data_IF_508100485805
#
_entry.id   IF_508100485805
#
_cell.length_a   1.000
_cell.length_b   1.000
_cell.length_c   1.000
_cell.angle_alpha   90.00
_cell.angle_beta   90.00
_cell.angle_gamma   90.00
#
_symmetry.space_group_name_H-M   'P 1'
#
loop_
_entity.id
_entity.type
_entity.pdbx_description
1 polymer ?
#
# COMPACT_ATOMS: atom_id res chain seq x y z
N UNK A 1 -16.16 -16.90 44.47
CA UNK A 1 -14.72 -15.78 44.67
C UNK A 1 -14.30 -16.39 43.43
N UNK A 2 -13.83 -16.20 42.04
CA UNK A 2 -13.38 -17.04 41.03
C UNK A 2 -12.28 -16.32 41.19
N UNK A 3 -11.22 -16.76 41.50
CA UNK A 3 -9.48 -16.49 41.08
C UNK A 3 -9.30 -16.94 39.43
N UNK A 4 -9.13 -15.80 39.26
CA UNK A 4 -8.62 -15.41 37.77
C UNK A 4 -6.97 -15.96 37.83
N UNK A 5 -6.60 -16.83 37.12
CA UNK A 5 -5.19 -17.07 37.16
C UNK A 5 -4.51 -16.25 36.25
N UNK A 6 -3.59 -16.01 37.03
CA UNK A 6 -2.52 -15.15 36.39
C UNK A 6 -1.61 -15.36 35.11
N UNK A 7 -1.87 -16.67 34.88
CA UNK A 7 -0.94 -16.92 33.51
C UNK A 7 -1.74 -16.49 31.96
N UNK A 8 -3.11 -15.99 32.10
CA UNK A 8 -4.09 -15.48 31.12
C UNK A 8 -3.47 -14.06 30.63
N UNK A 9 -2.61 -13.40 31.75
CA UNK A 9 -2.92 -11.62 32.01
C UNK A 9 -1.16 -12.31 31.51
N UNK A 10 0.25 -12.76 31.77
CA UNK A 10 1.52 -12.91 31.23
C UNK A 10 1.26 -13.44 29.69
N UNK A 11 0.20 -13.99 29.21
CA UNK A 11 0.59 -14.95 27.59
C UNK A 11 -0.51 -13.28 26.70
N UNK A 12 -1.14 -12.53 27.27
CA UNK A 12 -1.93 -10.96 26.63
C UNK A 12 -0.79 -10.57 26.56
N UNK A 13 0.43 -10.13 27.34
CA UNK A 13 1.30 -9.35 27.76
C UNK A 13 2.30 -9.58 26.57
N UNK A 14 2.81 -11.07 26.60
CA UNK A 14 3.24 -11.16 25.63
C UNK A 14 2.95 -10.98 24.00
N UNK A 15 1.68 -11.58 24.01
CA UNK A 15 1.25 -11.23 23.19
C UNK A 15 1.22 -9.49 22.12
N UNK A 16 0.72 -8.52 23.03
CA UNK A 16 0.29 -7.02 22.90
C UNK A 16 2.04 -6.68 22.59
N UNK A 17 3.30 -7.23 23.32
CA UNK A 17 4.62 -6.83 22.99
C UNK A 17 5.36 -6.88 21.28
N UNK A 18 3.89 -8.37 20.95
CA UNK A 18 5.20 -9.28 19.92
C UNK A 18 4.06 -7.82 18.84
N UNK A 19 2.49 -7.40 18.70
CA UNK A 19 1.99 -5.96 17.89
C UNK A 19 3.04 -4.79 17.62
N UNK A 20 3.60 -4.66 18.90
CA UNK A 20 4.56 -2.99 18.61
C UNK A 20 5.51 -2.80 17.14
N UNK A 21 5.80 -4.30 16.85
CA UNK A 21 7.07 -5.23 15.85
C UNK A 21 6.27 -5.28 14.34
N UNK A 22 5.15 -5.09 14.12
CA UNK A 22 4.14 -5.22 13.52
C UNK A 22 4.24 -4.60 12.63
N UNK A 23 4.40 -4.35 10.89
CA UNK A 23 4.28 -3.70 10.13
C UNK A 23 5.56 -2.43 10.11
N UNK A 24 7.06 -3.33 10.25
CA UNK A 24 8.02 -2.67 9.85
C UNK A 24 8.25 -1.88 9.18
N UNK A 25 8.28 -1.82 7.64
CA UNK A 25 7.83 -1.54 6.39
C UNK A 25 6.71 -0.21 6.41
N UNK A 26 6.76 0.96 6.42
CA UNK A 26 5.75 1.95 6.46
C UNK A 26 5.95 2.75 5.37
N UNK A 27 4.74 3.33 4.56
CA UNK A 27 4.56 4.12 3.40
C UNK A 27 4.74 5.30 3.98
N UNK A 28 5.37 6.41 4.08
CA UNK A 28 5.01 7.79 5.02
C UNK A 28 5.01 8.94 3.73
N UNK A 29 6.55 8.68 2.84
CA UNK A 29 6.69 9.89 2.31
C UNK A 29 6.43 9.42 0.72
N UNK A 30 5.23 9.88 -0.08
CA UNK A 30 4.92 9.27 -1.55
C UNK A 30 5.21 10.56 -2.16
N UNK A 31 5.86 10.23 -3.56
CA UNK A 31 6.01 11.04 -4.89
C UNK A 31 4.95 10.62 -5.67
N UNK A 32 4.02 11.95 -5.90
CA UNK A 32 3.29 11.16 -6.72
C UNK A 32 3.78 12.31 -8.04
N UNK A 33 4.00 11.23 -9.46
CA UNK A 33 4.78 12.22 -10.93
C UNK A 33 3.32 11.94 -11.23
N UNK A 34 2.55 13.06 -11.59
CA UNK A 34 1.50 13.25 -12.83
C UNK A 34 1.60 14.51 -13.49
N UNK A 35 1.12 14.65 -15.04
CA UNK A 35 0.85 15.56 -15.70
C UNK A 35 -0.11 16.46 -14.42
N UNK A 36 -0.51 17.85 -15.53
CA UNK A 36 -1.06 19.14 -14.88
C UNK A 36 -2.80 18.62 -14.86
N UNK A 37 -2.52 17.71 -16.46
CA UNK A 37 -3.77 17.54 -16.94
C UNK A 37 -4.39 16.25 -15.41
N UNK A 38 -3.71 15.23 -15.38
CA UNK A 38 -3.85 14.24 -14.86
C UNK A 38 -4.06 14.34 -13.14
N UNK A 39 -3.09 15.75 -12.58
CA UNK A 39 -3.48 16.20 -11.22
C UNK A 39 -4.91 16.90 -11.52
N UNK A 40 -5.44 17.75 -12.12
CA UNK A 40 -6.80 18.17 -12.37
C UNK A 40 -7.69 16.96 -12.42
N UNK A 41 -7.42 16.13 -12.87
CA UNK A 41 -8.76 15.10 -12.74
C UNK A 41 -8.49 14.16 -11.67
N UNK A 42 -7.48 13.82 -10.60
CA UNK A 42 -7.35 13.62 -9.54
C UNK A 42 -7.79 14.60 -8.43
N UNK A 43 -7.71 15.77 -8.56
CA UNK A 43 -8.30 17.29 -7.85
C UNK A 43 -9.85 17.37 -8.15
N UNK A 44 -10.10 16.95 -9.33
CA UNK A 44 -11.80 17.36 -9.64
C UNK A 44 -12.86 16.81 -8.36
N UNK A 45 -12.06 16.32 -7.97
CA UNK A 45 -12.97 15.55 -6.65
C UNK A 45 -12.96 16.42 -4.97
N UNK A 46 -12.08 17.87 -4.92
CA UNK A 46 -11.81 18.68 -4.45
C UNK A 46 -10.39 18.19 -3.57
N UNK A 47 -9.97 18.94 -2.47
CA UNK A 47 -8.60 18.76 -2.31
C UNK A 47 -7.78 17.06 -2.30
N UNK A 48 -7.39 16.54 -3.20
CA UNK A 48 -6.95 14.95 -2.76
C UNK A 48 -6.13 14.94 -1.52
N UNK A 49 -5.35 15.57 -0.88
CA UNK A 49 -5.09 15.57 0.15
C UNK A 49 -5.56 15.60 1.61
N UNK A 50 -6.64 16.52 1.39
CA UNK A 50 -7.99 16.41 2.89
C UNK A 50 -8.54 15.13 2.30
N UNK A 51 -9.00 14.92 1.12
CA UNK A 51 -10.10 13.08 0.88
C UNK A 51 -9.23 12.07 1.43
N UNK A 52 -7.72 12.13 0.76
CA UNK A 52 -6.82 10.81 1.87
C UNK A 52 -6.60 11.19 3.25
N UNK A 53 -6.22 12.43 3.65
CA UNK A 53 -5.98 12.68 5.14
C UNK A 53 -7.35 11.73 6.04
N UNK A 54 -8.67 12.91 5.30
CA UNK A 54 -10.10 12.51 6.21
C UNK A 54 -10.12 10.60 6.12
N UNK A 55 -9.77 9.81 4.85
CA UNK A 55 -9.67 8.75 4.93
C UNK A 55 -9.12 8.24 5.65
N UNK A 56 -7.86 8.49 6.26
CA UNK A 56 -7.30 7.94 7.26
C UNK A 56 -6.72 7.70 8.38
N UNK A 57 -7.79 9.41 8.09
CA UNK A 57 -8.49 9.27 9.76
C UNK A 57 -9.45 9.12 10.00
N UNK A 58 -10.58 8.41 9.44
CA UNK A 58 -12.03 7.63 9.03
C UNK A 58 -11.03 6.05 9.79
N UNK A 59 -9.79 5.98 9.16
CA UNK A 59 -9.59 4.31 9.42
C UNK A 59 -8.76 4.41 11.05
N UNK A 60 -8.68 5.37 11.42
CA UNK A 60 -7.53 5.34 13.00
C UNK A 60 -6.56 5.08 12.30
N UNK A 61 -6.09 5.52 11.44
CA UNK A 61 -4.36 5.61 10.76
C UNK A 61 -3.69 7.20 11.20
N UNK A 62 -2.62 6.18 12.01
CA UNK A 62 -2.39 7.47 12.86
C UNK A 62 -1.19 8.16 11.97
N UNK A 63 -0.71 7.63 10.51
CA UNK A 63 0.68 8.05 9.82
C UNK A 63 -0.50 8.01 8.60
N UNK A 64 -0.64 9.45 8.58
CA UNK A 64 -0.91 9.80 6.65
C UNK A 64 0.16 9.68 6.46
N UNK A 65 0.52 9.12 5.05
CA UNK A 65 1.79 9.83 4.01
C UNK A 65 1.33 10.76 3.64
N UNK A 66 2.85 11.43 3.65
CA UNK A 66 3.09 13.11 3.13
C UNK A 66 3.19 12.81 1.49
N UNK A 67 2.06 13.19 0.80
CA UNK A 67 2.31 13.55 -0.24
C UNK A 67 3.28 15.00 -0.89
N UNK A 68 4.05 14.87 -1.97
CA UNK A 68 5.19 15.51 -2.58
C UNK A 68 4.80 15.22 -4.02
N UNK A 69 3.97 16.10 -4.65
CA UNK A 69 3.79 16.11 -6.18
C UNK A 69 4.93 17.11 -7.14
N UNK A 70 4.94 16.10 -8.22
CA UNK A 70 5.99 16.59 -8.75
C UNK A 70 5.55 16.48 -10.57
N UNK A 71 6.01 17.58 -11.95
CA UNK A 71 5.36 17.00 -12.64
C UNK A 71 6.25 16.32 -14.06
N UNK A 72 7.45 16.13 -13.76
CA UNK A 72 8.53 15.51 -14.53
C UNK A 72 8.94 14.06 -13.85
N UNK A 73 9.34 12.94 -14.57
CA UNK A 73 10.27 11.98 -14.16
C UNK A 73 11.64 12.37 -13.68
N UNK A 74 12.02 13.90 -14.45
CA UNK A 74 13.24 14.77 -13.73
C UNK A 74 13.36 14.81 -12.76
N UNK A 75 12.21 15.40 -12.03
CA UNK A 75 11.70 16.14 -10.57
C UNK A 75 11.79 15.43 -9.70
N UNK A 76 11.05 13.95 -9.86
CA UNK A 76 11.42 12.33 -8.89
C UNK A 76 12.52 12.47 -8.74
N UNK A 77 13.04 11.90 -10.43
CA UNK A 77 14.73 11.44 -9.92
C UNK A 77 15.47 12.46 -9.05
N UNK A 78 15.60 13.51 -8.92
CA UNK A 78 16.10 14.53 -8.32
C UNK A 78 15.70 14.50 -6.84
N UNK A 79 14.46 14.40 -6.67
CA UNK A 79 14.13 14.19 -5.06
C UNK A 79 14.50 12.89 -4.49
N UNK A 80 14.51 11.53 -5.13
CA UNK A 80 14.82 10.86 -4.21
C UNK A 80 16.59 10.49 -4.10
N UNK A 81 17.03 11.44 -5.06
CA UNK A 81 18.40 11.18 -5.17
C UNK A 81 18.60 12.34 -3.98
N UNK A 82 18.57 13.17 -3.63
CA UNK A 82 18.58 13.98 -2.44
C UNK A 82 17.77 14.03 -1.01
N UNK A 83 16.34 12.97 -1.28
CA UNK A 83 16.40 12.76 0.10
C UNK A 83 15.83 11.15 0.34
N UNK A 84 16.40 10.35 1.29
CA UNK A 84 16.19 8.79 0.97
C UNK A 84 15.07 8.68 1.97
N UNK A 85 14.57 9.65 2.23
CA UNK A 85 13.13 9.31 3.11
C UNK A 85 11.78 8.93 2.19
N UNK A 86 12.25 9.32 1.18
CA UNK A 86 10.85 8.72 0.36
C UNK A 86 10.99 7.25 0.00
N UNK A 87 9.81 6.67 0.06
CA UNK A 87 9.33 5.21 0.21
C UNK A 87 8.70 4.58 -0.65
N UNK A 88 8.03 5.24 -1.23
CA UNK A 88 7.02 5.11 -2.51
C UNK A 88 7.04 5.92 -3.56
N UNK A 89 7.02 5.70 -4.75
CA UNK A 89 6.49 6.55 -5.80
C UNK A 89 5.55 5.80 -6.63
N UNK A 90 4.22 7.13 -7.29
CA UNK A 90 3.16 6.86 -7.73
C UNK A 90 3.28 7.85 -8.88
N UNK A 91 3.53 7.00 -10.13
CA UNK A 91 3.66 7.78 -11.48
C UNK A 91 2.50 7.47 -12.11
N UNK A 92 1.55 8.73 -12.36
CA UNK A 92 0.89 8.64 -14.43
C UNK A 92 2.08 8.12 -15.26
N UNK A 93 0.93 6.94 -16.04
CA UNK A 93 1.57 6.05 -17.35
C UNK A 93 2.76 7.03 -18.05
N UNK A 94 2.42 8.42 -18.09
CA UNK A 94 2.89 9.24 -19.03
C UNK A 94 3.61 10.24 -18.17
N UNK A 95 4.56 10.67 -17.83
CA UNK A 95 4.75 11.93 -17.25
C UNK A 95 5.66 12.79 -18.28
N UNK A 96 5.05 14.10 -18.76
CA UNK A 96 5.80 14.82 -19.46
C UNK A 96 6.72 14.93 -20.14
N UNK A 97 8.12 14.36 -19.55
CA UNK A 97 9.36 13.66 -19.98
C UNK A 97 9.72 12.00 -20.17
N UNK A 98 8.89 11.27 -19.79
CA UNK A 98 9.07 9.73 -19.89
C UNK A 98 8.31 8.86 -19.61
N UNK A 99 8.31 7.63 -19.33
CA UNK A 99 6.86 6.80 -18.98
C UNK A 99 7.26 6.28 -17.63
N UNK A 100 6.24 5.74 -16.82
CA UNK A 100 6.48 5.03 -15.77
C UNK A 100 7.39 4.08 -15.82
N UNK A 101 7.71 3.26 -16.63
CA UNK A 101 8.81 2.70 -16.89
C UNK A 101 10.30 2.91 -16.89
N UNK A 102 9.81 4.23 -18.04
CA UNK A 102 11.58 4.68 -17.84
C UNK A 102 11.82 5.00 -16.44
N UNK A 103 10.54 5.46 -15.70
CA UNK A 103 11.36 6.11 -14.28
C UNK A 103 11.58 5.17 -13.41
N UNK A 104 10.63 3.92 -13.57
CA UNK A 104 11.04 2.84 -12.54
C UNK A 104 12.73 2.22 -12.90
N UNK A 105 13.24 1.81 -14.06
CA UNK A 105 14.29 2.17 -14.47
C UNK A 105 15.10 2.60 -13.96
N UNK A 106 15.18 3.84 -14.20
CA UNK A 106 16.04 5.00 -14.00
C UNK A 106 16.01 5.05 -12.39
N UNK A 107 15.35 4.91 -11.36
CA UNK A 107 15.16 4.90 -10.15
C UNK A 107 16.10 3.58 -9.48
N UNK A 108 15.94 2.62 -10.23
CA UNK A 108 16.77 1.45 -10.14
C UNK A 108 18.10 1.44 -10.50
N UNK A 109 18.58 2.31 -11.57
CA UNK A 109 19.72 2.59 -12.09
C UNK A 109 20.51 3.59 -11.01
N UNK A 110 20.14 4.27 -10.24
CA UNK A 110 20.18 4.86 -9.03
C UNK A 110 20.95 4.10 -7.93
N UNK A 111 20.47 2.60 -8.04
CA UNK A 111 21.18 1.87 -6.89
C UNK A 111 19.70 1.66 -5.72
N UNK A 112 18.52 2.65 -5.94
CA UNK A 112 17.55 2.88 -5.35
C UNK A 112 16.73 1.89 -5.34
N UNK A 113 16.03 0.94 -4.06
CA UNK A 113 14.88 0.34 -3.66
C UNK A 113 13.66 0.99 -3.28
N UNK A 114 13.09 1.53 -3.81
CA UNK A 114 11.80 2.33 -3.95
C UNK A 114 10.72 1.61 -4.78
N UNK A 115 9.62 1.18 -3.68
CA UNK A 115 8.87 0.69 -5.20
C UNK A 115 8.37 1.67 -5.84
N UNK A 116 8.01 1.44 -7.21
CA UNK A 116 7.40 1.95 -8.52
C UNK A 116 6.01 1.69 -8.72
N UNK A 117 5.17 2.24 -8.45
CA UNK A 117 3.81 1.65 -9.06
C UNK A 117 3.32 2.92 -10.12
N UNK A 118 2.83 2.41 -11.03
CA UNK A 118 1.99 3.31 -12.03
C UNK A 118 0.27 3.20 -11.81
N UNK A 119 -0.05 4.37 -12.31
CA UNK A 119 -1.15 4.94 -12.30
C UNK A 119 -2.02 5.37 -13.53
N UNK A 120 -2.58 4.40 -14.10
CA UNK A 120 -3.41 4.67 -15.60
C UNK A 120 -4.25 5.11 -15.81
N UNK A 121 -5.05 6.01 -16.72
CA UNK A 121 -6.04 6.52 -16.39
C UNK A 121 -7.51 6.38 -17.82
N UNK A 122 -6.35 4.80 -18.59
CA UNK A 122 -7.36 4.23 -19.85
C UNK A 122 -6.60 3.42 -19.68
N UNK A 123 -7.31 2.22 -20.24
CA UNK A 123 -7.42 0.59 -20.13
C UNK A 123 -6.00 0.33 -21.48
N UNK A 124 -5.69 1.85 -22.18
CA UNK A 124 -4.69 1.33 -23.32
C UNK A 124 -3.89 1.38 -23.04
N UNK A 125 -3.55 3.02 -21.62
CA UNK A 125 -2.51 2.76 -21.58
C UNK A 125 -1.76 1.87 -19.77
N UNK A 126 -2.74 0.85 -19.45
CA UNK A 126 -2.72 -0.25 -18.67
C UNK A 126 -1.99 -1.41 -19.76
N UNK A 127 -2.09 -1.55 -21.14
CA UNK A 127 -1.86 -1.90 -21.98
C UNK A 127 -0.25 -1.92 -22.69
N UNK A 128 -0.27 -0.67 -22.80
CA UNK A 128 0.59 -0.33 -23.34
C UNK A 128 1.94 -0.59 -21.71
N UNK A 129 1.73 0.23 -20.90
CA UNK A 129 2.69 -0.68 -19.56
C UNK A 129 3.35 -1.57 -19.68
N UNK A 130 1.91 -2.76 -19.76
CA UNK A 130 2.29 -4.54 -19.74
C UNK A 130 3.14 -4.68 -20.78
N UNK A 131 2.91 -4.11 -22.07
CA UNK A 131 3.80 -4.44 -22.87
C UNK A 131 5.14 -4.22 -23.16
N UNK A 132 5.59 -2.73 -22.44
CA UNK A 132 6.50 -2.56 -22.07
C UNK A 132 7.82 -3.56 -22.10
N UNK A 133 9.34 -4.10 -22.61
CA UNK A 133 10.02 -4.76 -22.36
C UNK A 133 10.47 -4.58 -20.72
N UNK A 134 10.08 -3.90 -20.08
CA UNK A 134 10.88 -3.06 -18.47
C UNK A 134 9.68 -3.20 -18.43
N UNK A 135 8.50 -3.74 -18.28
CA UNK A 135 7.61 -4.01 -17.38
C UNK A 135 7.31 -4.16 -15.98
N UNK A 136 8.77 -5.15 -15.92
CA UNK A 136 9.18 -6.12 -14.80
C UNK A 136 9.30 -5.12 -13.42
N UNK A 137 10.03 -3.85 -14.06
CA UNK A 137 10.48 -2.86 -13.13
C UNK A 137 9.29 -1.98 -12.55
N UNK A 138 8.12 -1.94 -12.96
CA UNK A 138 7.03 -1.24 -12.25
C UNK A 138 6.92 -2.25 -10.99
N UNK A 139 6.43 -2.27 -9.91
CA UNK A 139 5.89 -2.61 -8.82
C UNK A 139 4.51 -3.25 -9.27
N UNK A 140 3.67 -2.43 -9.36
CA UNK A 140 2.26 -2.82 -9.70
C UNK A 140 1.70 -1.35 -10.87
N UNK A 141 0.62 -1.83 -11.63
CA UNK A 141 0.25 -1.18 -12.52
C UNK A 141 -0.96 -0.67 -11.49
N UNK A 142 -2.00 0.53 -11.32
CA UNK A 142 -3.53 0.62 -11.08
C UNK A 142 -3.71 1.08 -11.61
N UNK A 143 -5.43 0.68 -12.29
CA UNK A 143 -6.45 1.86 -13.24
C UNK A 143 -6.81 3.32 -12.32
N UNK A 144 -7.22 4.23 -12.77
CA UNK A 144 -7.96 5.20 -11.77
C UNK A 144 -9.68 5.05 -12.43
N UNK A 145 -10.09 4.87 -11.60
CA UNK A 145 -11.28 5.02 -11.96
C UNK A 145 -12.48 5.62 -10.91
N UNK A 146 -11.68 6.79 -10.73
CA UNK A 146 -13.02 7.98 -10.19
C UNK A 146 -12.70 8.12 -8.55
N UNK A 147 -12.09 6.79 -7.85
CA UNK A 147 -12.23 6.38 -7.02
C UNK A 147 -10.57 6.78 -6.09
N UNK A 148 -10.52 7.63 -5.30
CA UNK A 148 -9.25 8.29 -4.82
C UNK A 148 -8.76 7.20 -3.29
N UNK A 149 -9.34 6.19 -3.13
CA UNK A 149 -9.23 4.96 -2.29
C UNK A 149 -8.23 3.88 -3.29
N UNK A 150 -8.03 4.01 -4.15
CA UNK A 150 -7.33 3.17 -4.81
C UNK A 150 -5.79 3.84 -4.44
N UNK A 151 -5.83 5.23 -4.17
CA UNK A 151 -3.86 5.42 -3.49
C UNK A 151 -4.15 4.60 -1.85
N UNK A 152 -4.82 4.41 -1.13
CA UNK A 152 -4.96 3.72 -0.27
C UNK A 152 -4.69 2.70 0.00
N UNK A 153 -5.09 1.98 -1.13
CA UNK A 153 -4.83 0.63 -1.58
C UNK A 153 -3.28 0.24 -2.53
N UNK A 154 -3.00 1.17 -3.15
CA UNK A 154 -1.43 1.17 -3.33
C UNK A 154 -0.87 1.10 -2.13
N UNK A 155 -0.82 1.97 -1.23
CA UNK A 155 0.23 2.19 -0.02
C UNK A 155 -0.23 0.84 0.42
N UNK A 156 -1.65 0.22 0.55
CA UNK A 156 -1.79 -0.96 1.29
C UNK A 156 -1.13 -2.21 0.90
N UNK A 157 -1.24 -1.89 -0.41
CA UNK A 157 -0.91 -3.60 -1.68
C UNK A 157 0.81 -3.69 -1.12
N UNK A 158 1.54 -2.39 -1.15
CA UNK A 158 2.92 -2.36 -0.72
C UNK A 158 3.54 -2.61 0.55
N UNK A 159 2.75 -1.90 1.56
CA UNK A 159 2.91 -2.33 3.04
C UNK A 159 2.85 -3.66 3.48
N UNK A 160 1.74 -4.41 2.91
CA UNK A 160 1.65 -6.13 3.15
C UNK A 160 2.74 -6.84 2.47
N UNK A 161 2.74 -6.22 1.23
CA UNK A 161 3.85 -6.99 0.38
C UNK A 161 5.13 -7.00 1.15
N UNK A 162 5.67 -5.71 1.77
CA UNK A 162 6.94 -5.61 2.10
C UNK A 162 7.33 -6.16 4.01
N UNK A 163 6.11 -6.35 4.26
CA UNK A 163 6.28 -7.05 5.63
C UNK A 163 5.53 -8.53 5.64
N UNK A 164 5.36 -8.97 4.59
CA UNK A 164 5.16 -10.49 4.33
C UNK A 164 5.46 -11.19 5.21
N UNK A 165 6.55 -11.62 5.11
CA UNK A 165 7.59 -12.65 5.81
C UNK A 165 7.80 -12.01 7.16
N UNK A 166 7.78 -11.01 7.70
CA UNK A 166 8.03 -10.61 9.62
C UNK A 166 6.69 -10.95 9.61
N UNK A 167 5.27 -10.03 9.09
CA UNK A 167 4.50 -10.12 10.14
C UNK A 167 3.19 -11.93 9.82
N UNK A 168 3.70 -12.55 8.96
CA UNK A 168 2.94 -13.78 8.71
C UNK A 168 3.73 -15.07 9.39
N UNK A 169 4.78 -15.08 8.54
CA UNK A 169 6.11 -16.12 8.81
C UNK A 169 6.53 -16.18 10.40
N UNK A 170 7.13 -14.53 11.16
CA UNK A 170 7.18 -14.50 12.16
C UNK A 170 6.48 -14.36 13.28
N UNK A 171 5.13 -13.66 12.83
CA UNK A 171 4.50 -12.96 13.74
C UNK A 171 3.06 -13.35 14.05
N UNK A 172 2.86 -14.65 12.64
CA UNK A 172 1.62 -15.28 12.62
C UNK A 172 0.26 -14.80 12.85
N UNK A 173 0.71 -13.26 11.50
CA UNK A 173 -0.92 -12.62 11.48
C UNK A 173 -1.28 -13.18 9.69
N UNK A 174 -2.16 -13.83 9.64
CA UNK A 174 -2.97 -14.39 8.55
C UNK A 174 -2.75 -13.62 7.48
N UNK A 175 -2.78 -14.10 6.18
CA UNK A 175 -2.47 -13.53 4.94
C UNK A 175 -4.15 -14.11 4.13
N UNK A 176 -4.32 -13.49 3.64
CA UNK A 176 -5.21 -13.40 2.12
C UNK A 176 -5.25 -13.36 0.56
N UNK A 177 -4.94 -14.16 -0.06
CA UNK A 177 -4.20 -14.08 -1.12
C UNK A 177 -5.28 -14.02 -1.98
N UNK A 178 -5.36 -13.13 -3.24
CA UNK A 178 -6.05 -12.67 -3.80
C UNK A 178 -5.61 -12.83 -5.47
N UNK A 179 -6.31 -13.80 -6.49
CA UNK A 179 -6.00 -13.93 -7.73
C UNK A 179 -6.79 -12.98 -8.51
N UNK A 180 -6.04 -11.89 -9.34
CA UNK A 180 -6.69 -11.10 -10.31
C UNK A 180 -5.41 -10.45 -11.10
N UNK A 181 -5.54 -11.13 -12.48
CA UNK A 181 -4.18 -10.42 -13.45
C UNK A 181 -4.70 -9.12 -13.88
N UNK A 182 -6.30 -8.61 -14.08
CA UNK A 182 -6.86 -7.67 -14.59
C UNK A 182 -6.77 -6.58 -13.58
N UNK A 183 -5.96 -5.19 -14.39
CA UNK A 183 -5.58 -4.07 -13.46
C UNK A 183 -7.10 -3.18 -13.14
N UNK A 184 -7.79 -3.62 -14.19
CA UNK A 184 -9.12 -2.97 -14.05
C UNK A 184 -10.19 -3.49 -12.67
N UNK A 185 -9.94 -4.66 -12.49
CA UNK A 185 -10.92 -5.23 -11.77
C UNK A 185 -10.13 -5.28 -10.01
N UNK A 186 -8.75 -5.29 -9.85
CA UNK A 186 -7.79 -5.39 -8.85
C UNK A 186 -8.33 -3.76 -8.12
N UNK A 187 -8.28 -2.68 -9.07
CA UNK A 187 -7.99 -1.58 -8.93
C UNK A 187 -9.22 -0.97 -7.95
N UNK A 188 -10.33 -1.90 -9.07
CA UNK A 188 -11.67 -1.84 -8.23
C UNK A 188 -11.97 -1.96 -7.04
N UNK A 189 -11.71 -3.34 -6.80
CA UNK A 189 -12.29 -3.89 -5.26
C UNK A 189 -11.07 -4.02 -4.19
N UNK A 190 -10.09 -3.82 -4.35
CA UNK A 190 -9.07 -3.65 -3.13
C UNK A 190 -9.23 -2.90 -2.29
N UNK A 191 -9.55 -1.39 -2.57
CA UNK A 191 -9.96 -0.59 -2.29
C UNK A 191 -11.18 -0.60 -1.17
N UNK A 192 -11.85 -1.31 -1.40
CA UNK A 192 -13.49 -2.05 -0.91
C UNK A 192 -12.38 -3.04 0.20
N UNK A 193 -11.61 -3.91 -0.22
CA UNK A 193 -11.13 -4.98 0.58
C UNK A 193 -10.72 -4.53 2.02
N UNK A 194 -9.43 -3.27 1.70
CA UNK A 194 -8.84 -3.03 2.47
C UNK A 194 -9.93 -2.14 3.71
N UNK A 195 -10.60 -0.95 2.93
CA UNK A 195 -11.65 -0.66 3.93
C UNK A 195 -11.90 -1.29 5.02
N UNK A 196 -12.82 -2.37 4.27
CA UNK A 196 -13.76 -3.24 5.04
C UNK A 196 -12.99 -3.83 6.12
N UNK A 197 -12.06 -4.48 5.54
CA UNK A 197 -10.69 -5.06 6.69
C UNK A 197 -10.32 -4.36 7.82
N UNK A 198 -10.23 -3.12 7.83
CA UNK A 198 -9.69 -1.79 8.70
C UNK A 198 -10.95 -1.77 9.66
N UNK A 199 -12.24 -1.24 9.07
CA UNK A 199 -13.44 -1.63 9.53
C UNK A 199 -13.58 -2.72 10.46
N UNK A 200 -13.57 -3.88 10.04
CA UNK A 200 -13.86 -5.08 10.70
C UNK A 200 -12.88 -5.26 11.90
N UNK A 201 -11.17 -4.90 11.91
CA UNK A 201 -10.38 -4.68 13.07
C UNK A 201 -10.79 -3.72 13.61
N UNK A 202 -11.23 -3.01 13.45
CA UNK A 202 -11.80 -1.73 14.25
C UNK A 202 -12.89 -2.06 15.30
N UNK A 203 -13.76 -2.94 14.66
CA UNK A 203 -15.09 -3.64 15.59
C UNK A 203 -14.85 -4.67 16.31
N UNK A 204 -13.64 -5.21 15.96
CA UNK A 204 -13.00 -6.05 17.27
C UNK A 204 -12.53 -5.88 18.44
N UNK A 205 -12.16 -4.29 18.19
CA UNK A 205 -11.61 -4.29 19.71
C UNK A 205 -12.58 -3.84 20.52
N UNK A 206 -12.44 -4.63 21.81
CA UNK A 206 -13.38 -4.49 22.71
C UNK A 206 -13.35 -2.97 23.17
N UNK A 207 -14.62 -2.57 23.80
CA UNK A 207 -15.31 -1.61 24.10
C UNK A 207 -14.86 -1.25 25.43
N UNK A 208 -13.99 -0.20 25.74
CA UNK A 208 -13.04 0.47 26.75
C UNK A 208 -11.31 0.46 26.04
N UNK A 209 -10.98 -0.23 25.44
CA UNK A 209 -9.86 -0.48 24.46
C UNK A 209 -8.79 1.08 24.71
N UNK A 210 -8.01 1.19 25.24
CA UNK A 210 -7.63 2.66 24.83
C UNK A 210 -6.97 2.61 23.07
N UNK A 211 -6.41 3.56 22.43
CA UNK A 211 -6.26 4.01 21.28
C UNK A 211 -5.27 3.18 21.00
N UNK A 212 -4.29 3.04 21.64
CA UNK A 212 -2.90 2.32 21.14
C UNK A 212 -2.95 0.94 20.45
N UNK A 213 -3.84 0.23 21.54
CA UNK A 213 -4.62 -0.89 21.36
C UNK A 213 -5.21 -1.07 20.11
N UNK A 214 -6.04 -0.40 20.17
CA UNK A 214 -6.90 -0.05 18.44
C UNK A 214 -6.08 -0.48 17.67
N UNK A 215 -4.83 0.74 17.41
CA UNK A 215 -4.16 0.74 16.77
C UNK A 215 -3.48 -0.52 16.07
N UNK A 216 -2.38 -1.41 17.21
CA UNK A 216 -2.42 -2.68 17.45
C UNK A 216 -2.70 -3.21 16.64
N UNK A 217 -3.84 -3.86 16.97
CA UNK A 217 -5.14 -4.56 16.17
C UNK A 217 -5.28 -4.35 15.15
N UNK A 218 -5.09 -2.89 14.17
CA UNK A 218 -5.19 -3.17 12.90
C UNK A 218 -3.86 -3.07 12.16
N UNK A 219 -2.96 -2.79 12.77
CA UNK A 219 -1.51 -3.69 12.42
C UNK A 219 -1.75 -4.91 12.21
N UNK A 220 -2.68 -5.83 13.23
CA UNK A 220 -2.56 -7.29 13.11
C UNK A 220 -3.50 -7.70 11.71
N UNK A 221 -4.74 -7.00 11.73
CA UNK A 221 -5.42 -7.28 10.03
C UNK A 221 -4.85 -8.63 9.30
N UNK A 222 -5.09 -9.25 9.01
CA UNK A 222 -4.94 -9.94 7.48
C UNK A 222 -4.10 -9.44 6.59
N UNK A 223 -3.13 -9.74 6.43
CA UNK A 223 -2.11 -8.90 5.00
C UNK A 223 -3.23 -9.66 3.55
N UNK A 224 -3.04 -8.51 2.97
CA UNK A 224 -3.61 -8.96 1.26
C UNK A 224 -2.84 -9.07 0.26
N UNK A 225 -2.35 -10.05 -0.16
CA UNK A 225 -1.16 -10.15 -1.07
C UNK A 225 -2.21 -10.59 -2.46
N UNK A 226 -1.74 -9.49 -3.20
CA UNK A 226 -2.40 -9.59 -5.01
C UNK A 226 -1.52 -10.19 -5.63
N UNK A 227 -1.80 -11.34 -6.37
CA UNK A 227 -1.08 -12.31 -7.18
C UNK A 227 -1.77 -11.94 -8.92
N UNK A 228 -1.13 -12.09 -9.59
CA UNK A 228 -1.08 -11.95 -10.58
C UNK A 228 -1.27 -13.35 -11.57
N UNK A 229 -0.96 -14.22 -11.17
CA UNK A 229 -0.48 -15.01 -11.34
C UNK A 229 -0.73 -16.66 -10.82
N UNK A 230 -1.15 -17.80 -11.01
CA UNK A 230 -1.66 -18.66 -9.84
C UNK A 230 -0.43 -19.36 -9.53
N UNK A 231 0.64 -19.50 -10.17
CA UNK A 231 2.09 -19.52 -9.81
C UNK A 231 2.75 -18.74 -8.40
N UNK A 232 2.40 -17.48 -8.31
CA UNK A 232 2.75 -16.49 -7.23
C UNK A 232 1.98 -16.86 -5.82
N UNK A 233 0.49 -17.08 -6.41
CA UNK A 233 -0.49 -17.52 -5.44
C UNK A 233 0.09 -19.17 -4.53
N UNK A 234 0.09 -19.68 -5.21
CA UNK A 234 0.79 -21.08 -4.75
C UNK A 234 2.00 -21.13 -4.31
N UNK A 235 2.84 -20.17 -4.59
CA UNK A 235 4.43 -19.99 -4.07
C UNK A 235 3.95 -19.30 -2.49
N UNK A 236 2.98 -18.22 -2.50
CA UNK A 236 3.06 -18.11 -1.37
C UNK A 236 1.99 -18.53 -0.25
N UNK A 237 0.86 -19.63 -1.22
CA UNK A 237 0.60 -20.87 -0.09
C UNK A 237 1.05 -21.86 0.52
N UNK A 238 2.46 -22.19 0.09
CA UNK A 238 3.57 -23.13 0.17
C UNK A 238 4.20 -22.70 1.10
N UNK A 239 4.46 -21.10 1.13
CA UNK A 239 5.83 -20.92 1.94
C UNK A 239 5.13 -20.35 3.29
N UNK A 240 3.83 -19.68 3.32
CA UNK A 240 3.39 -19.13 4.88
C UNK A 240 1.57 -20.65 4.99
N UNK A 241 2.11 -21.75 4.82
CA UNK A 241 0.91 -22.60 5.59
C UNK A 241 1.32 -22.53 7.10
#
# INVERSE_FOLDING_TARGET
>A
MAQTHPIGALAQAGRLRGFQDLMRYRVRDIILVSSLYDSFILAQEGQLDELILSEFLNLDLRITPNLIRVSTGREALALVAENPRFNLIVASAYVGDMSAVDLAHRVRALGLDIPVMALAYDVRDVTDLQRHPDASELDRIYLWQGDFRVLLAMVKDIEDRLNLEHDTGEMGVQAIIVIEDNARYYSSFLPMIYVELMHHSHRLAPEGMNRSHRLLRVQARPKVLLCTTFEDAWAYFEAYQ
#
